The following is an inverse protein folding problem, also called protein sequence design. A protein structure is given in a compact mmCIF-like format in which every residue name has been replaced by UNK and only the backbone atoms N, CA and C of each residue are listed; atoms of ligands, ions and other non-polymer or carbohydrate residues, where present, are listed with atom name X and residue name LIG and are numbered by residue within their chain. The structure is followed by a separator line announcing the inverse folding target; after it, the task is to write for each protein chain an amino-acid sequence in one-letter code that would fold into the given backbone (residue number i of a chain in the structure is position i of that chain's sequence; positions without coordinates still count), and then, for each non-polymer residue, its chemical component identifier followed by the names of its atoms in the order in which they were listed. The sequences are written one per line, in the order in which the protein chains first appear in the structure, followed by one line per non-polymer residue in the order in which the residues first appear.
data_IF_899237941707
#
_entry.id   IF_899237941707
#
_cell.length_a   1.000
_cell.length_b   1.000
_cell.length_c   1.000
_cell.angle_alpha   90.00
_cell.angle_beta   90.00
_cell.angle_gamma   90.00
#
_symmetry.space_group_name_H-M   'P 1'
#
loop_
_entity.id
_entity.type
_entity.pdbx_description
1 polymer ?
#
# COMPACT_ATOMS: atom_id res chain seq x y z
N UNK A 1 -1.26 -1.74 10.13
CA UNK A 1 -0.09 -2.09 10.88
C UNK A 1 0.01 -3.46 10.60
N UNK A 2 0.91 -3.67 10.98
CA UNK A 2 0.96 -4.99 10.44
C UNK A 2 1.58 -6.42 11.83
N UNK A 3 1.31 -7.18 12.02
CA UNK A 3 1.69 -8.51 12.95
C UNK A 3 2.93 -9.49 12.83
N UNK A 4 3.78 -9.81 13.53
CA UNK A 4 4.67 -10.70 13.47
C UNK A 4 4.71 -11.48 12.25
N UNK A 5 3.91 -12.05 11.64
CA UNK A 5 3.90 -12.24 10.36
C UNK A 5 3.45 -11.75 9.57
N UNK A 6 3.79 -10.88 9.22
CA UNK A 6 3.32 -9.36 7.96
C UNK A 6 2.01 -9.40 7.67
N UNK A 7 0.85 -10.06 8.75
CA UNK A 7 -0.60 -9.70 7.75
C UNK A 7 -0.62 -8.51 8.44
N UNK A 8 -1.86 -8.04 7.36
CA UNK A 8 -2.45 -6.65 7.97
C UNK A 8 -3.25 -6.76 8.98
N UNK A 9 -3.08 -6.00 10.17
CA UNK A 9 -4.26 -6.31 11.39
C UNK A 9 -4.75 -4.42 11.60
N UNK A 10 -4.04 -3.72 11.01
CA UNK A 10 -5.04 -2.30 10.77
C UNK A 10 -4.93 -1.11 9.30
N UNK A 11 -5.57 -0.85 8.71
CA UNK A 11 -5.28 -0.22 7.49
C UNK A 11 -5.73 -0.92 6.00
N UNK A 12 -5.17 -0.75 5.21
CA UNK A 12 -3.96 0.56 4.59
C UNK A 12 -5.33 1.66 4.40
N UNK A 13 -4.29 3.04 5.14
CA UNK A 13 -4.96 4.07 4.87
C UNK A 13 -4.14 4.97 3.90
N UNK A 14 -5.00 5.98 2.73
CA UNK A 14 -3.92 6.29 2.11
C UNK A 14 -5.07 7.77 1.94
N UNK A 15 -3.97 8.83 1.81
CA UNK A 15 -3.92 9.96 1.87
C UNK A 15 -3.30 10.85 1.17
N UNK A 16 -4.00 11.80 0.06
CA UNK A 16 -3.35 12.58 -1.05
C UNK A 16 -3.00 14.02 -0.93
N UNK A 17 -1.90 14.58 -1.17
CA UNK A 17 -1.71 15.98 -0.94
C UNK A 17 -1.45 16.28 -2.29
N UNK A 18 -2.50 17.65 -3.08
CA UNK A 18 -1.94 18.04 -4.47
C UNK A 18 -1.58 17.08 -5.46
N UNK A 19 -2.64 15.77 -5.35
CA UNK A 19 -3.33 15.26 -6.47
C UNK A 19 -4.94 15.85 -6.90
N UNK A 20 -4.89 16.33 -7.44
CA UNK A 20 -6.26 17.01 -8.08
C UNK A 20 -7.34 15.99 -8.22
N UNK A 21 -7.66 15.21 -7.79
CA UNK A 21 -8.85 14.46 -7.77
C UNK A 21 -8.83 14.05 -6.14
N UNK A 22 -10.54 14.06 -6.13
CA UNK A 22 -10.76 13.98 -4.70
C UNK A 22 -9.94 12.57 -3.75
N UNK A 23 -9.95 12.60 -2.33
CA UNK A 23 -9.18 11.79 -1.66
C UNK A 23 -10.09 10.09 -1.64
N UNK A 24 -11.10 9.66 -2.64
CA UNK A 24 -12.11 8.60 -2.93
C UNK A 24 -11.35 7.98 -3.98
N UNK A 25 -10.44 8.17 -4.84
CA UNK A 25 -9.96 7.59 -6.21
C UNK A 25 -9.18 7.23 -5.45
N UNK A 26 -8.49 6.65 -4.72
CA UNK A 26 -7.43 5.95 -3.69
C UNK A 26 -8.61 4.60 -3.07
N UNK A 27 -9.67 5.33 -2.96
CA UNK A 27 -10.44 3.76 -2.37
C UNK A 27 -10.63 2.88 -2.78
N UNK A 28 -10.32 2.56 -4.75
CA UNK A 28 -10.41 1.72 -5.07
C UNK A 28 -9.30 0.59 -5.41
N UNK A 29 -7.75 1.61 -4.71
CA UNK A 29 -7.20 0.54 -4.74
C UNK A 29 -6.60 -0.49 -3.24
N UNK A 30 -7.49 0.80 -2.53
CA UNK A 30 -7.06 -0.03 -1.22
C UNK A 30 -7.22 -2.01 -0.78
N UNK A 31 -8.50 -2.28 -1.61
CA UNK A 31 -8.61 -4.36 -1.86
C UNK A 31 -7.03 -4.71 -2.24
N UNK A 32 -6.62 -3.91 -3.48
CA UNK A 32 -5.79 -4.74 -4.21
C UNK A 32 -4.15 -4.64 -3.45
N UNK A 33 -4.09 -3.41 -2.57
CA UNK A 33 -3.00 -3.39 -1.59
C UNK A 33 -2.89 -3.99 -0.32
N UNK A 34 -4.28 -4.64 -0.09
CA UNK A 34 -4.55 -5.32 1.23
C UNK A 34 -3.91 -7.06 0.52
N UNK A 35 -4.79 -7.38 -0.32
CA UNK A 35 -4.40 -8.42 -1.26
C UNK A 35 -2.90 -8.64 -1.37
N UNK A 36 -2.48 -7.76 -2.16
CA UNK A 36 -0.92 -7.66 -2.18
C UNK A 36 -0.17 -7.94 -1.20
N UNK A 37 -0.43 -7.31 0.25
CA UNK A 37 0.32 -7.10 1.65
C UNK A 37 0.07 -9.03 2.06
N UNK A 38 -1.28 -9.39 1.66
CA UNK A 38 -1.43 -10.46 2.28
C UNK A 38 -0.57 -11.82 1.68
N UNK A 39 -0.64 -11.54 -0.26
CA UNK A 39 0.06 -12.40 -0.84
C UNK A 39 1.46 -12.43 -0.25
N UNK A 40 2.37 -11.14 -0.02
CA UNK A 40 3.46 -11.31 0.34
C UNK A 40 4.05 -11.79 2.06
N UNK A 41 3.20 -11.70 2.65
CA UNK A 41 2.86 -11.89 3.74
C UNK A 41 2.80 -13.72 3.88
N UNK A 42 2.24 -14.56 2.90
CA UNK A 42 1.71 -16.08 2.84
C UNK A 42 3.11 -16.30 1.95
N UNK A 43 3.88 -15.39 1.47
CA UNK A 43 5.33 -16.12 0.69
C UNK A 43 6.53 -15.77 2.17
N UNK A 44 5.69 -15.25 3.10
CA UNK A 44 6.59 -15.34 4.33
C UNK A 44 7.61 -13.85 4.46
N UNK A 45 6.85 -13.20 3.81
CA UNK A 45 7.57 -11.41 3.95
C UNK A 45 6.98 -10.69 5.38
N UNK A 46 7.76 -10.92 6.17
CA UNK A 46 7.90 -10.14 7.67
C UNK A 46 8.15 -8.35 7.44
N UNK A 47 9.19 -8.20 7.03
CA UNK A 47 10.01 -7.34 6.70
C UNK A 47 9.46 -6.13 6.47
N UNK A 48 9.42 -4.81 7.08
CA UNK A 48 8.51 -4.08 6.99
C UNK A 48 8.93 -2.87 6.02
N UNK A 49 10.24 -3.05 5.54
CA UNK A 49 10.60 -2.42 4.13
C UNK A 49 10.35 -2.97 3.14
N UNK A 50 10.50 -4.39 2.92
CA UNK A 50 10.10 -5.23 2.06
C UNK A 50 8.26 -4.87 1.39
N UNK A 51 7.41 -4.97 2.68
CA UNK A 51 6.21 -4.40 2.66
C UNK A 51 6.29 -2.83 2.32
N UNK A 52 6.53 -2.30 2.27
CA UNK A 52 6.68 -0.80 2.08
C UNK A 52 7.24 -0.88 0.34
N UNK A 53 8.19 -1.65 -0.40
CA UNK A 53 8.35 -2.26 -1.56
C UNK A 53 7.24 -2.83 -2.19
N UNK A 54 6.19 -3.74 -1.40
CA UNK A 54 4.96 -4.38 -2.34
C UNK A 54 4.13 -3.27 -2.48
N UNK A 55 3.82 -2.52 -1.66
CA UNK A 55 2.51 -0.97 -1.20
C UNK A 55 3.33 -0.47 -2.52
N UNK A 56 4.58 0.43 -2.45
CA UNK A 56 5.09 1.23 -3.64
C UNK A 56 4.50 0.68 -4.93
N UNK A 57 5.04 -0.44 -5.36
CA UNK A 57 4.94 -1.10 -6.64
C UNK A 57 3.28 -1.30 -6.75
N UNK A 58 2.75 -1.50 -6.04
CA UNK A 58 1.36 -1.46 -6.43
C UNK A 58 0.29 -0.84 -6.41
N UNK A 59 0.35 0.50 -5.71
CA UNK A 59 0.01 1.69 -5.90
C UNK A 59 0.88 2.49 -7.11
N UNK A 60 1.92 2.61 -7.25
CA UNK A 60 2.56 2.94 -8.41
C UNK A 60 1.95 2.56 -10.06
N UNK A 61 2.19 0.96 -9.99
CA UNK A 61 1.80 0.51 -11.26
C UNK A 61 0.24 0.81 -11.37
N UNK A 62 -1.00 1.12 -10.53
CA UNK A 62 -2.09 1.57 -10.52
C UNK A 62 -2.32 2.95 -11.29
N UNK A 63 -2.20 3.60 -10.39
CA UNK A 63 -1.68 4.84 -11.00
C UNK A 63 -1.28 5.30 -11.81
N UNK A 64 -0.16 4.92 -12.46
CA UNK A 64 0.44 5.57 -13.64
C UNK A 64 -0.32 4.72 -14.83
N UNK A 65 -0.98 3.34 -14.41
CA UNK A 65 -2.35 2.64 -15.76
C UNK A 65 -3.12 3.60 -16.05
N UNK A 66 -4.32 3.44 -14.45
CA UNK A 66 -5.56 4.21 -14.12
C UNK A 66 -5.56 6.12 -14.59
N UNK A 67 -4.82 6.40 -14.12
CA UNK A 67 -4.26 8.42 -13.91
C UNK A 67 -3.38 8.71 -14.86
N UNK A 68 -2.65 8.17 -15.52
CA UNK A 68 -1.49 8.35 -16.31
C UNK A 68 -0.45 9.21 -15.72
N UNK A 69 -0.46 9.45 -14.14
CA UNK A 69 0.29 10.23 -13.42
C UNK A 69 1.53 9.30 -12.33
N UNK A 70 2.51 10.37 -12.07
CA UNK A 70 3.43 9.91 -11.62
C UNK A 70 3.94 10.22 -10.35
N UNK A 71 2.99 10.19 -9.40
CA UNK A 71 3.24 10.66 -7.90
C UNK A 71 4.32 10.34 -6.95
N UNK A 72 4.89 11.36 -5.88
CA UNK A 72 5.75 10.78 -5.24
C UNK A 72 4.81 9.79 -4.08
N UNK A 73 5.39 8.40 -3.98
CA UNK A 73 4.60 7.70 -3.16
C UNK A 73 5.31 7.55 -1.46
N UNK A 74 5.05 7.84 -0.56
CA UNK A 74 5.60 7.71 0.83
C UNK A 74 4.89 6.36 1.87
N UNK A 75 5.71 4.92 1.06
CA UNK A 75 4.72 4.05 2.41
C UNK A 75 5.51 3.80 3.56
N UNK A 76 4.48 3.86 4.37
CA UNK A 76 5.03 3.75 5.71
C UNK A 76 3.80 2.34 6.65
N UNK A 77 4.69 1.24 7.14
CA UNK A 77 4.58 0.24 7.62
C UNK A 77 4.78 0.40 9.15
N UNK A 78 4.03 0.42 9.99
CA UNK A 78 4.13 0.27 11.28
C UNK A 78 3.92 -1.45 11.53
N UNK A 79 4.79 -1.49 12.54
CA UNK A 79 4.80 -3.11 13.46
C UNK A 79 4.22 -3.15 14.73
N UNK A 80 3.01 -3.87 14.96
CA UNK A 80 3.01 -4.29 15.94
C UNK A 80 3.80 -4.49 17.14
N UNK A 81 4.02 -4.15 18.32
CA UNK A 81 5.23 -4.42 19.29
C UNK A 81 5.02 -5.71 20.20
#
# INVERSE_FOLDING_TARGET
MVDAQGRVVVGPEIRARAFAEEDHVFDDIKPTVSKALAEAAGEGVTDTYALQQVIRRTVGTWVNKKHRRRPMIIPVVVREQ
#
